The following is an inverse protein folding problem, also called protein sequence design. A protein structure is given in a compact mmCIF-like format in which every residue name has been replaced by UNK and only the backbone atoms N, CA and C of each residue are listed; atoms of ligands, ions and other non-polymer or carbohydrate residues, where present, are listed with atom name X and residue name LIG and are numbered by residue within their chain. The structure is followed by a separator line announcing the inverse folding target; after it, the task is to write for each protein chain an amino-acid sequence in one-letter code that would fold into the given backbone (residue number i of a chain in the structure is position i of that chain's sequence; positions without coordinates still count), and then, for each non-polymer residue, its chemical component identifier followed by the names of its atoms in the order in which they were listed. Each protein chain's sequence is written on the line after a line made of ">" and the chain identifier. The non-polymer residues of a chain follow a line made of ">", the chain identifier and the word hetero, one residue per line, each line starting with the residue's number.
data_IF_215577671651
#
_entry.id   IF_215577671651
#
_cell.length_a   1.000
_cell.length_b   1.000
_cell.length_c   1.000
_cell.angle_alpha   90.00
_cell.angle_beta   90.00
_cell.angle_gamma   90.00
#
_symmetry.space_group_name_H-M   'P 1'
#
loop_
_entity.id
_entity.type
_entity.pdbx_description
1 polymer ?
#
# COMPACT_ATOMS: atom_id res chain seq x y z
N UNK A 1 -16.61 12.67 -39.00
CA UNK A 1 -16.16 11.93 -37.77
C UNK A 1 -14.86 11.99 -37.56
N UNK A 2 -13.81 12.38 -38.47
CA UNK A 2 -12.56 12.84 -38.45
C UNK A 2 -12.70 14.24 -36.91
N UNK A 3 -13.32 14.90 -36.84
CA UNK A 3 -13.78 15.99 -36.20
C UNK A 3 -13.73 15.38 -34.73
N UNK A 4 -15.09 14.80 -34.46
CA UNK A 4 -15.07 14.00 -33.26
C UNK A 4 -13.55 13.74 -32.42
N UNK A 5 -13.05 12.45 -33.35
CA UNK A 5 -11.74 11.78 -32.95
C UNK A 5 -10.68 13.30 -32.55
N UNK A 6 -10.84 14.01 -33.43
CA UNK A 6 -9.95 15.29 -32.47
C UNK A 6 -10.22 16.00 -31.09
N UNK A 7 -11.69 15.87 -31.26
CA UNK A 7 -12.11 16.73 -30.26
C UNK A 7 -12.27 15.60 -29.16
N UNK A 8 -12.05 14.10 -29.22
CA UNK A 8 -12.11 13.32 -28.37
C UNK A 8 -10.73 12.79 -27.71
N UNK A 9 -9.50 13.35 -28.67
CA UNK A 9 -8.04 13.02 -28.89
C UNK A 9 -7.99 14.30 -27.20
N UNK A 10 -8.27 15.48 -27.83
CA UNK A 10 -8.02 16.65 -27.12
C UNK A 10 -8.73 16.25 -25.73
N UNK A 11 -9.89 15.56 -25.87
CA UNK A 11 -10.40 15.29 -24.47
C UNK A 11 -9.76 14.16 -23.56
N UNK A 12 -9.65 13.36 -24.21
CA UNK A 12 -8.79 12.01 -23.55
C UNK A 12 -6.82 12.46 -23.19
N UNK A 13 -7.09 13.90 -23.50
CA UNK A 13 -5.49 13.99 -23.71
C UNK A 13 -5.12 15.09 -21.99
N UNK A 14 -6.46 15.62 -21.88
CA UNK A 14 -6.29 16.42 -20.33
C UNK A 14 -6.07 15.15 -19.36
N UNK A 15 -4.74 16.22 -18.52
CA UNK A 15 -3.78 15.25 -17.90
C UNK A 15 -5.07 14.83 -16.30
N UNK A 16 -5.92 15.68 -16.20
CA UNK A 16 -7.24 15.34 -14.63
C UNK A 16 -7.93 14.20 -15.15
N UNK A 17 -8.08 13.99 -16.59
CA UNK A 17 -8.95 12.50 -17.01
C UNK A 17 -8.10 11.50 -16.99
N UNK A 18 -6.59 11.66 -17.40
CA UNK A 18 -6.03 10.48 -17.71
C UNK A 18 -5.70 10.16 -16.11
N UNK A 19 -5.08 10.79 -15.29
CA UNK A 19 -5.22 10.72 -13.93
C UNK A 19 -5.58 9.75 -12.72
N UNK A 20 -6.90 10.58 -13.55
CA UNK A 20 -8.40 9.70 -12.57
C UNK A 20 -8.67 8.33 -13.08
N UNK A 21 -8.27 8.10 -14.45
CA UNK A 21 -8.51 7.14 -14.75
C UNK A 21 -7.55 5.96 -14.46
N UNK A 22 -6.42 6.26 -14.77
CA UNK A 22 -4.89 5.61 -14.16
C UNK A 22 -5.22 5.26 -12.84
N UNK A 23 -5.72 6.25 -11.74
CA UNK A 23 -6.10 5.76 -10.60
C UNK A 23 -7.54 4.61 -10.28
N UNK A 24 -8.45 5.08 -11.13
CA UNK A 24 -9.33 3.62 -11.08
C UNK A 24 -9.24 2.43 -11.11
N UNK A 25 -8.20 2.14 -12.98
CA UNK A 25 -7.77 0.96 -13.49
C UNK A 25 -6.50 0.90 -12.09
N UNK A 26 -5.83 1.04 -11.57
CA UNK A 26 -4.83 0.42 -10.72
C UNK A 26 -5.70 0.29 -9.31
N UNK A 27 -6.96 1.42 -8.90
CA UNK A 27 -7.42 1.06 -7.68
C UNK A 27 -8.47 -0.51 -7.83
N UNK A 28 -8.83 -0.49 -9.10
CA UNK A 28 -9.64 -2.17 -9.26
C UNK A 28 -8.65 -3.12 -9.36
N UNK A 29 -7.41 -2.89 -10.10
CA UNK A 29 -6.55 -4.12 -10.05
C UNK A 29 -5.97 -4.51 -8.83
N UNK A 30 -5.72 -3.51 -7.63
CA UNK A 30 -5.25 -3.39 -6.12
C UNK A 30 -6.55 -3.94 -5.51
N UNK A 31 -7.62 -3.98 -5.78
CA UNK A 31 -8.62 -4.78 -4.90
C UNK A 31 -8.92 -6.15 -5.35
N UNK A 32 -8.95 -6.45 -6.71
CA UNK A 32 -8.90 -7.78 -7.03
C UNK A 32 -7.93 -8.61 -6.62
N UNK A 33 -6.63 -8.02 -6.68
CA UNK A 33 -5.58 -8.94 -5.85
C UNK A 33 -5.48 -9.38 -4.38
N UNK A 34 -6.25 -8.13 -3.32
CA UNK A 34 -6.62 -8.20 -1.65
C UNK A 34 -7.82 -9.28 -2.18
N UNK A 35 -8.94 -8.86 -2.33
CA UNK A 35 -9.96 -9.60 -2.41
C UNK A 35 -9.35 -11.61 -2.83
N UNK A 36 -8.59 -11.16 -3.81
CA UNK A 36 -8.09 -13.11 -3.90
C UNK A 36 -7.04 -13.80 -3.05
N UNK A 37 -6.24 -12.74 -2.44
CA UNK A 37 -5.37 -12.85 -0.68
C UNK A 37 -6.10 -13.33 -0.05
N UNK A 38 -7.61 -12.63 0.41
CA UNK A 38 -8.40 -12.65 1.24
C UNK A 38 -9.34 -14.25 0.94
N UNK A 39 -10.12 -13.79 -0.47
CA UNK A 39 -10.67 -14.98 -0.37
C UNK A 39 -10.01 -16.52 -0.97
N UNK A 40 -9.16 -16.75 -1.38
CA UNK A 40 -8.17 -17.91 -1.72
C UNK A 40 -7.31 -18.22 -1.02
N UNK A 41 -6.59 -17.47 0.28
CA UNK A 41 -5.40 -17.88 1.00
C UNK A 41 -6.00 -17.99 2.63
N UNK A 42 -6.72 -16.54 3.23
CA UNK A 42 -6.95 -16.76 3.92
C UNK A 42 -8.39 -17.24 4.39
N UNK A 43 -9.45 -17.09 3.61
CA UNK A 43 -10.78 -17.71 3.92
C UNK A 43 -10.22 -19.67 4.24
N UNK A 44 -9.51 -20.34 3.38
CA UNK A 44 -9.26 -21.55 3.73
C UNK A 44 -8.71 -21.72 4.97
N UNK A 45 -7.83 -20.72 5.00
CA UNK A 45 -6.59 -21.11 6.58
C UNK A 45 -7.56 -20.52 8.00
N UNK A 46 -8.64 -19.65 7.80
CA UNK A 46 -9.15 -19.20 8.60
C UNK A 46 -10.29 -20.28 8.94
N UNK A 47 -11.57 -20.93 8.06
CA UNK A 47 -12.01 -22.39 7.80
C UNK A 47 -11.57 -23.41 8.63
N UNK A 48 -9.84 -23.40 8.33
CA UNK A 48 -9.09 -24.61 9.15
C UNK A 48 -8.75 -24.13 10.50
N UNK A 49 -8.80 -22.83 10.88
CA UNK A 49 -8.19 -23.09 12.40
C UNK A 49 -9.65 -23.11 13.54
N UNK A 50 -10.55 -22.40 12.57
CA UNK A 50 -11.69 -21.68 13.04
C UNK A 50 -12.82 -22.66 12.48
N UNK A 51 -13.95 -23.86 12.78
CA UNK A 51 -14.91 -24.51 12.22
C UNK A 51 -15.98 -23.27 12.10
N UNK A 52 -15.99 -22.10 11.29
CA UNK A 52 -17.02 -21.37 11.32
C UNK A 52 -18.33 -21.85 9.98
N UNK A 53 -18.99 -23.08 10.19
CA UNK A 53 -20.30 -23.07 9.28
C UNK A 53 -20.47 -21.94 8.63
N UNK A 54 -20.82 -22.50 7.15
CA UNK A 54 -21.41 -21.46 6.45
C UNK A 54 -22.32 -21.05 6.84
N UNK A 55 -22.98 -19.78 7.13
CA UNK A 55 -24.11 -18.96 7.75
C UNK A 55 -25.17 -18.59 6.77
N UNK A 56 -24.68 -18.88 5.63
CA UNK A 56 -25.26 -18.53 4.40
C UNK A 56 -26.81 -19.42 3.83
N UNK A 57 -26.35 -20.72 4.74
CA UNK A 57 -27.92 -21.75 5.02
C UNK A 57 -29.02 -21.15 6.10
N UNK A 58 -28.75 -20.01 6.62
CA UNK A 58 -29.79 -19.35 7.53
C UNK A 58 -30.64 -18.35 6.15
N UNK A 59 -31.43 -18.84 6.44
CA UNK A 59 -33.12 -18.29 5.64
C UNK A 59 -34.10 -18.30 6.26
N UNK A 60 -34.74 -17.10 6.79
CA UNK A 60 -36.82 -16.96 6.95
C UNK A 60 -37.28 -17.44 5.52
N UNK A 61 -37.98 -18.51 5.36
CA UNK A 61 -38.67 -18.72 3.87
C UNK A 61 -40.18 -17.94 4.47
N UNK A 62 -40.48 -16.87 4.07
CA UNK A 62 -41.49 -15.67 3.48
C UNK A 62 -42.77 -16.37 3.36
N UNK A 63 -42.51 -17.20 1.56
CA UNK A 63 -43.48 -17.80 0.88
C UNK A 63 -43.08 -19.17 0.74
N UNK A 64 -43.61 -19.92 0.87
CA UNK A 64 -43.29 -22.03 0.41
C UNK A 64 -43.31 -21.51 -1.30
N UNK A 65 -42.47 -22.25 -1.55
CA UNK A 65 -43.03 -22.40 -3.06
C UNK A 65 -44.58 -23.01 -3.16
N UNK A 66 -45.17 -22.32 -4.01
CA UNK A 66 -46.50 -23.13 -4.85
C UNK A 66 -46.37 -24.31 -5.77
N UNK A 67 -46.77 -25.73 -5.38
CA UNK A 67 -46.51 -26.92 -6.07
C UNK A 67 -47.38 -26.59 -7.41
N UNK A 68 -48.18 -25.23 -8.12
CA UNK A 68 -48.92 -25.42 -8.88
C UNK A 68 -48.08 -24.16 -10.06
N UNK A 69 -46.89 -24.32 -10.02
CA UNK A 69 -45.92 -23.62 -11.02
C UNK A 69 -45.82 -22.05 -11.34
N UNK A 70 -46.31 -20.69 -10.48
CA UNK A 70 -46.46 -19.45 -10.58
C UNK A 70 -46.03 -18.56 -9.61
N UNK A 71 -44.37 -19.26 -8.87
CA UNK A 71 -43.84 -18.06 -8.16
C UNK A 71 -42.42 -18.49 -7.32
N UNK A 72 -41.50 -18.36 -7.80
CA UNK A 72 -40.43 -18.36 -7.40
C UNK A 72 -40.35 -18.53 -5.35
N UNK A 73 -39.61 -19.60 -4.77
CA UNK A 73 -40.28 -19.02 -2.89
C UNK A 73 -39.14 -17.95 -2.64
N UNK A 74 -40.27 -17.05 -2.22
CA UNK A 74 -39.38 -15.64 -1.01
C UNK A 74 -39.34 -16.05 -0.33
N UNK A 75 -37.59 -16.32 -0.24
CA UNK A 75 -36.57 -16.48 1.02
C UNK A 75 -35.91 -15.12 1.37
N UNK A 76 -35.96 -14.91 2.67
CA UNK A 76 -35.21 -13.50 3.11
C UNK A 76 -33.80 -14.33 3.89
N UNK A 77 -32.46 -14.23 2.69
CA UNK A 77 -31.45 -14.82 3.48
C UNK A 77 -30.64 -13.86 3.96
N UNK A 78 -30.95 -14.11 5.06
CA UNK A 78 -29.66 -13.18 6.20
C UNK A 78 -28.58 -13.63 6.53
N UNK A 79 -28.45 -14.68 6.26
CA UNK A 79 -27.17 -15.50 6.28
C UNK A 79 -25.63 -14.73 5.67
N UNK A 80 -26.54 -14.51 3.99
CA UNK A 80 -25.83 -14.19 3.52
C UNK A 80 -25.13 -12.50 3.55
N UNK A 81 -26.28 -11.85 4.13
CA UNK A 81 -25.74 -10.43 4.85
C UNK A 81 -24.51 -10.50 6.14
N UNK A 82 -24.88 -11.53 6.66
CA UNK A 82 -23.82 -11.81 8.07
C UNK A 82 -22.59 -12.21 7.23
N UNK A 83 -22.27 -13.48 6.43
CA UNK A 83 -21.47 -13.96 5.63
C UNK A 83 -20.68 -12.58 4.95
N UNK A 84 -21.37 -11.71 4.07
CA UNK A 84 -20.61 -10.65 3.72
C UNK A 84 -20.58 -9.33 4.83
N UNK A 85 -20.86 -9.70 5.71
CA UNK A 85 -20.46 -8.60 7.03
C UNK A 85 -18.77 -9.13 7.46
N UNK A 86 -18.91 -10.29 7.84
CA UNK A 86 -17.78 -10.88 8.03
C UNK A 86 -16.56 -11.00 7.33
N UNK A 87 -16.74 -11.18 5.91
CA UNK A 87 -15.83 -11.13 4.59
C UNK A 87 -15.04 -9.66 4.84
N UNK A 88 -15.74 -8.80 4.63
CA UNK A 88 -15.58 -7.30 5.28
C UNK A 88 -14.53 -7.07 5.60
N UNK A 89 -15.12 -7.35 7.35
CA UNK A 89 -14.18 -6.67 7.84
C UNK A 89 -12.99 -7.71 8.09
N UNK A 90 -12.59 -9.21 7.51
CA UNK A 90 -11.53 -9.75 6.85
C UNK A 90 -10.81 -9.10 5.95
N UNK A 91 -11.31 -8.52 4.85
CA UNK A 91 -10.85 -7.61 3.97
C UNK A 91 -10.46 -6.26 4.34
N UNK A 92 -10.83 -5.71 5.41
CA UNK A 92 -10.68 -5.00 5.91
C UNK A 92 -9.55 -4.62 6.19
N UNK A 93 -9.07 -5.61 7.77
CA UNK A 93 -8.54 -5.91 8.69
C UNK A 93 -6.86 -6.37 7.62
N UNK A 94 -7.40 -6.71 6.91
CA UNK A 94 -6.05 -7.47 5.82
C UNK A 94 -5.64 -6.20 5.41
N UNK A 95 -5.92 -5.63 4.47
CA UNK A 95 -5.50 -4.18 3.81
C UNK A 95 -5.28 -3.34 4.93
N UNK A 96 -5.56 -3.15 6.12
CA UNK A 96 -5.18 -2.49 7.16
C UNK A 96 -4.13 -2.85 7.09
N UNK A 97 -3.12 -4.34 7.51
CA UNK A 97 -2.21 -4.79 7.74
C UNK A 97 -1.02 -4.72 6.62
N UNK A 98 -1.60 -4.78 5.44
CA UNK A 98 -1.14 -4.49 4.11
C UNK A 98 -0.59 -3.14 4.37
N UNK A 99 -1.38 -2.26 4.81
CA UNK A 99 -0.97 -0.69 4.24
C UNK A 99 -0.21 -0.66 5.32
N UNK A 100 -0.15 -0.73 6.74
CA UNK A 100 0.68 -0.85 8.09
C UNK A 100 2.20 -1.42 7.31
N UNK A 101 2.17 -2.55 7.12
CA UNK A 101 3.45 -2.57 6.48
C UNK A 101 3.85 -2.27 5.79
N UNK A 102 3.40 -1.95 4.58
CA UNK A 102 4.20 -0.72 3.32
C UNK A 102 4.61 0.82 4.22
N UNK A 103 3.57 0.98 5.49
CA UNK A 103 3.66 2.18 5.91
C UNK A 103 4.97 2.39 6.72
N UNK A 104 5.10 1.11 7.45
CA UNK A 104 6.38 0.58 8.61
C UNK A 104 7.74 0.30 7.20
N UNK A 105 7.41 -0.22 6.47
CA UNK A 105 8.60 -0.17 5.35
C UNK A 105 8.88 0.87 4.53
N UNK A 106 8.36 1.68 4.57
CA UNK A 106 8.19 3.38 4.28
C UNK A 106 8.42 4.36 5.33
N UNK A 107 8.74 3.29 6.21
CA UNK A 107 9.63 3.93 7.48
C UNK A 107 11.44 4.15 7.07
N UNK A 108 11.48 2.94 6.02
CA UNK A 108 12.79 2.68 5.70
C UNK A 108 12.76 3.44 3.85
N UNK A 109 11.61 3.89 3.61
CA UNK A 109 11.45 3.88 1.79
C UNK A 109 10.63 5.21 1.74
N UNK A 110 10.40 5.69 2.59
CA UNK A 110 10.15 7.62 2.78
C UNK A 110 11.34 8.32 2.60
N UNK A 111 12.52 7.71 2.41
CA UNK A 111 13.89 8.72 1.55
C UNK A 111 13.72 8.80 0.44
N UNK A 112 12.90 7.39 -0.64
CA UNK A 112 12.62 7.44 -2.14
C UNK A 112 11.67 7.94 -3.10
N UNK A 113 10.56 8.18 -1.86
CA UNK A 113 9.22 8.69 -2.67
C UNK A 113 9.12 10.13 -1.99
N UNK A 114 9.37 11.16 -1.93
CA UNK A 114 8.92 12.29 -1.08
C UNK A 114 7.40 12.61 -1.58
N UNK A 115 6.61 11.84 -1.12
CA UNK A 115 5.50 12.26 -1.62
C UNK A 115 5.03 13.42 -0.48
N UNK A 116 5.21 14.71 -1.24
CA UNK A 116 4.86 15.83 -0.49
C UNK A 116 3.49 15.99 -0.28
N UNK A 117 3.17 16.05 1.56
CA UNK A 117 2.19 15.81 1.97
C UNK A 117 1.25 17.22 1.56
N UNK A 118 -0.25 16.65 0.98
CA UNK A 118 -0.64 17.32 0.25
C UNK A 118 -1.35 18.91 1.02
N UNK A 119 -0.84 19.08 2.38
CA UNK A 119 -0.71 20.21 3.37
C UNK A 119 0.40 21.33 2.85
N UNK A 120 1.55 20.57 2.57
CA UNK A 120 2.45 21.24 2.53
C UNK A 120 2.50 22.15 1.18
N UNK A 121 2.25 21.58 -0.23
CA UNK A 121 1.83 21.69 -1.18
C UNK A 121 0.97 23.05 -1.54
N UNK A 122 -0.34 22.96 -0.37
CA UNK A 122 -0.97 24.11 -0.11
C UNK A 122 -0.55 25.35 0.31
N UNK A 123 0.36 24.89 1.57
CA UNK A 123 1.27 26.16 2.17
C UNK A 123 2.26 26.68 1.27
N UNK A 124 2.83 25.97 0.48
CA UNK A 124 3.92 26.77 -0.36
C UNK A 124 3.62 27.21 -1.37
N UNK A 125 1.92 27.04 -2.04
CA UNK A 125 1.28 27.79 -2.97
C UNK A 125 0.91 29.00 -2.61
N UNK A 126 0.31 29.26 -1.29
CA UNK A 126 -0.08 30.14 -0.25
C UNK A 126 0.61 31.10 -0.28
N UNK A 127 2.05 31.20 -0.02
CA UNK A 127 3.41 31.47 0.13
C UNK A 127 3.65 32.36 -0.93
N UNK A 128 3.46 32.20 -2.32
CA UNK A 128 3.57 32.74 -3.76
C UNK A 128 4.70 32.36 -4.14
N UNK A 129 5.47 31.52 -3.88
CA UNK A 129 7.17 31.26 -4.27
C UNK A 129 6.88 29.97 -5.90
N UNK A 130 7.75 30.49 -6.69
CA UNK A 130 8.18 30.39 -7.58
C UNK A 130 8.88 28.67 -7.92
N UNK A 131 8.02 27.68 -8.97
CA UNK A 131 8.86 26.51 -9.37
C UNK A 131 9.85 25.77 -9.31
N UNK A 132 10.91 27.18 -9.35
CA UNK A 132 12.19 27.09 -9.52
C UNK A 132 12.60 27.40 -7.79
N UNK A 133 12.36 28.08 -7.37
CA UNK A 133 12.79 28.13 -5.77
C UNK A 133 12.71 26.61 -5.17
N UNK A 134 11.27 25.95 -5.43
CA UNK A 134 11.16 24.80 -5.17
C UNK A 134 12.04 23.61 -5.48
N UNK A 135 12.46 23.74 -6.33
CA UNK A 135 13.74 22.89 -7.68
C UNK A 135 15.19 23.28 -6.77
N UNK A 136 15.43 24.27 -6.39
CA UNK A 136 16.61 24.68 -5.49
C UNK A 136 16.52 24.14 -4.01
N UNK A 137 15.31 24.33 -3.45
CA UNK A 137 15.07 23.58 -2.13
C UNK A 137 15.27 22.12 -2.37
N UNK A 138 14.81 21.21 -3.30
CA UNK A 138 14.83 19.74 -3.62
C UNK A 138 16.38 19.96 -3.65
N UNK A 139 17.44 20.45 -4.51
CA UNK A 139 18.52 20.04 -5.24
C UNK A 139 19.23 20.60 -3.86
N UNK A 140 19.29 21.19 -2.98
CA UNK A 140 19.79 21.50 -1.96
C UNK A 140 19.98 20.52 -0.77
N UNK A 141 18.29 20.22 -0.77
CA UNK A 141 18.12 18.78 0.21
C UNK A 141 18.83 17.28 -0.30
N UNK A 142 18.86 17.19 -1.77
CA UNK A 142 19.09 16.19 -2.13
C UNK A 142 20.66 16.31 -2.08
N UNK A 143 21.52 17.22 -2.43
CA UNK A 143 23.29 17.42 -1.95
C UNK A 143 23.40 16.86 -0.38
N UNK A 144 22.43 17.68 0.69
CA UNK A 144 22.59 17.24 1.99
C UNK A 144 22.43 15.85 2.50
N UNK A 145 21.40 15.27 1.83
CA UNK A 145 21.73 13.72 1.96
C UNK A 145 22.94 13.35 1.26
N UNK A 146 23.21 13.48 0.03
CA UNK A 146 24.69 13.04 -0.50
C UNK A 146 25.51 12.74 0.21
N UNK A 147 25.54 14.12 0.79
CA UNK A 147 26.58 14.53 1.94
C UNK A 147 26.28 13.64 3.48
N UNK A 148 25.60 13.43 3.86
CA UNK A 148 25.13 12.67 4.81
C UNK A 148 25.77 11.45 4.89
N UNK A 149 25.26 10.56 4.01
CA UNK A 149 25.56 9.38 3.51
C UNK A 149 26.48 8.79 2.91
N UNK A 150 27.14 9.82 2.23
CA UNK A 150 29.10 9.66 2.66
C UNK A 150 29.78 9.98 3.33
N UNK A 151 29.30 10.77 4.63
CA UNK A 151 29.92 11.05 5.96
C UNK A 151 29.34 9.56 6.48
N UNK A 152 28.59 9.01 6.28
CA UNK A 152 28.25 7.67 7.38
C UNK A 152 29.10 6.47 6.53
N UNK A 153 29.31 6.82 5.21
CA UNK A 153 30.39 5.91 4.99
C UNK A 153 31.89 5.95 5.16
N UNK A 154 32.11 7.10 4.98
CA UNK A 154 33.43 7.27 6.02
C UNK A 154 34.05 7.04 7.35
N UNK A 155 33.01 7.20 8.14
CA UNK A 155 32.45 6.92 9.52
C UNK A 155 32.53 5.04 9.76
N UNK A 156 31.94 4.58 8.37
CA UNK A 156 32.25 2.76 8.95
C UNK A 156 33.25 2.28 8.23
N UNK A 157 34.07 3.15 7.11
CA UNK A 157 35.39 2.73 6.54
C UNK A 157 36.43 3.11 7.85
N UNK A 158 36.02 4.34 8.89
CA UNK A 158 37.10 4.62 9.52
C UNK A 158 36.72 3.70 11.05
N UNK A 159 35.67 3.34 11.33
CA UNK A 159 35.31 2.36 12.26
C UNK A 159 36.02 1.13 11.91
N UNK A 160 35.97 0.20 10.62
CA UNK A 160 36.48 -0.71 10.06
C UNK A 160 38.28 -0.83 10.02
N UNK A 161 39.09 0.38 9.82
CA UNK A 161 39.77 0.64 10.44
C UNK A 161 40.49 0.55 12.28
N UNK A 162 40.20 0.88 12.68
CA UNK A 162 39.98 1.43 14.15
C UNK A 162 39.86 -0.22 14.52
N UNK A 163 38.42 -0.84 13.88
CA UNK A 163 38.47 -2.43 14.55
C UNK A 163 39.66 -3.62 14.02
N UNK A 164 40.49 -2.87 13.29
CA UNK A 164 41.35 -3.89 12.31
C UNK A 164 42.88 -3.58 13.55
N UNK A 165 43.04 -2.26 13.76
CA UNK A 165 44.19 -2.22 14.52
C UNK A 165 43.71 -2.34 16.20
N UNK A 166 42.42 -2.31 16.21
CA UNK A 166 42.53 -2.94 17.92
C UNK A 166 42.68 -4.41 17.77
N UNK A 167 42.10 -5.13 16.90
CA UNK A 167 42.63 -6.63 16.84
C UNK A 167 44.05 -6.51 16.51
N UNK A 168 45.01 -6.00 15.94
CA UNK A 168 46.62 -6.44 15.41
C UNK A 168 47.00 -5.91 16.86
N UNK A 169 46.53 -4.91 18.37
CA UNK A 169 47.36 -4.47 19.02
C UNK A 169 46.84 -5.69 20.15
N UNK A 170 45.61 -6.07 20.04
CA UNK A 170 45.54 -8.15 20.99
C UNK A 170 45.99 -8.91 20.53
N UNK A 171 46.21 -8.68 19.04
CA UNK A 171 46.96 -10.38 18.71
C UNK A 171 48.59 -10.00 19.29
N UNK A 172 49.39 -8.37 19.15
CA UNK A 172 50.76 -8.13 19.59
C UNK A 172 50.68 -8.37 21.26
N UNK A 173 49.67 -8.38 21.73
CA UNK A 173 49.74 -8.49 23.25
C UNK A 173 49.22 -9.78 23.74
N UNK A 174 48.41 -10.90 23.00
CA UNK A 174 48.31 -12.36 22.98
C UNK A 174 50.00 -12.87 22.61
N UNK A 175 50.80 -12.42 21.97
CA UNK A 175 51.78 -12.95 21.30
C UNK A 175 53.11 -12.79 22.21
N UNK A 176 53.09 -11.11 23.50
CA UNK A 176 53.87 -10.94 24.08
C UNK A 176 53.92 -11.72 25.52
N UNK A 177 52.49 -12.38 25.91
CA UNK A 177 51.84 -12.47 27.42
C UNK A 177 52.48 -14.60 27.13
N UNK A 178 53.57 -14.62 25.81
CA UNK A 178 53.60 -16.13 25.86
C UNK A 178 55.33 -16.06 25.82
#
# INVERSE_FOLDING_TARGET
>A
MKKFFQDFKKFATRGNVVDMAVGVIIGSAFTAIVNSLVKDILMPLIVWLFPVQDLSNLCIVLRPESVEGAGDALTWNYGNFIMAVINFLIVAFVLFIVLRSIMNARGFVADKYPFIDKKEEKQLRKEGKTKEEMKAINDERKAAKEKEEALKKAQEEAESEKGLLKRAVELLEQIEKK
#
